data_IF_146707162603
#
_entry.id   IF_146707162603
#
_cell.length_a   1.000
_cell.length_b   1.000
_cell.length_c   1.000
_cell.angle_alpha   90.00
_cell.angle_beta   90.00
_cell.angle_gamma   90.00
#
_symmetry.space_group_name_H-M   'P 1'
#
loop_
_entity.id
_entity.type
_entity.pdbx_description
1 polymer ?
#
# COMPACT_ATOMS: atom_id res chain seq x y z
N UNK A 1 13.63 3.24 -13.07
CA UNK A 1 13.33 2.58 -11.73
C UNK A 1 13.10 3.03 -10.65
N UNK A 2 11.87 2.54 -10.14
CA UNK A 2 11.56 3.32 -8.82
C UNK A 2 12.88 3.17 -7.83
N UNK A 3 12.99 3.85 -6.90
CA UNK A 3 14.50 3.99 -6.02
C UNK A 3 13.82 4.28 -4.29
N UNK A 4 12.49 4.79 -4.21
CA UNK A 4 11.94 4.99 -2.97
C UNK A 4 10.79 4.89 -2.85
N UNK A 5 9.54 4.85 -2.00
CA UNK A 5 8.55 5.12 -1.46
C UNK A 5 8.32 5.71 -0.28
N UNK A 6 7.52 6.42 -0.43
CA UNK A 6 6.87 7.17 0.81
C UNK A 6 5.22 7.26 1.28
N UNK A 7 5.12 6.68 1.73
CA UNK A 7 3.49 5.82 2.52
C UNK A 7 2.88 6.61 3.91
N UNK A 8 1.96 7.75 3.26
CA UNK A 8 1.63 7.86 4.70
C UNK A 8 0.02 8.17 4.88
N UNK A 9 -0.58 7.81 6.07
CA UNK A 9 -1.94 7.74 6.34
C UNK A 9 -2.55 6.28 5.41
N UNK A 10 -1.88 5.40 5.10
CA UNK A 10 -2.68 3.87 4.31
C UNK A 10 -2.70 3.14 5.43
N UNK A 11 -4.04 2.96 5.73
CA UNK A 11 -4.39 1.60 7.20
C UNK A 11 -3.74 1.85 7.66
N UNK A 12 -3.28 1.04 8.36
CA UNK A 12 -2.13 0.84 9.82
C UNK A 12 -0.89 1.37 9.65
N UNK A 13 -0.09 2.04 8.40
CA UNK A 13 1.15 2.67 7.69
C UNK A 13 0.52 3.89 8.03
N UNK A 14 1.39 4.19 9.37
CA UNK A 14 0.79 6.25 9.48
C UNK A 14 2.05 6.79 8.82
N UNK A 15 3.20 6.70 9.04
CA UNK A 15 4.20 7.48 8.37
C UNK A 15 5.32 6.17 7.47
N UNK A 16 5.88 6.06 6.62
CA UNK A 16 6.88 5.15 6.38
C UNK A 16 7.75 5.61 4.87
N UNK A 17 8.53 5.27 4.92
CA UNK A 17 9.55 5.64 4.10
C UNK A 17 10.30 3.93 3.74
N UNK A 18 10.66 3.74 2.62
CA UNK A 18 11.24 2.02 1.90
C UNK A 18 11.92 2.71 1.02
N UNK A 19 13.40 2.54 1.58
CA UNK A 19 14.04 2.77 0.02
C UNK A 19 14.18 0.77 -0.55
N UNK A 20 14.28 1.48 -2.41
CA UNK A 20 14.37 -0.13 -2.66
C UNK A 20 15.35 -0.58 -3.57
N UNK A 21 15.47 -1.86 -3.58
CA UNK A 21 16.42 -2.36 -4.20
C UNK A 21 15.86 -3.51 -5.36
N UNK A 22 16.74 -3.97 -6.02
CA UNK A 22 16.18 -4.87 -7.51
C UNK A 22 15.77 -6.13 -6.62
N UNK A 23 16.23 -6.17 -5.52
CA UNK A 23 15.20 -7.36 -4.95
C UNK A 23 15.07 -6.73 -3.16
N UNK A 24 13.88 -6.58 -2.48
CA UNK A 24 13.38 -6.37 -1.34
C UNK A 24 12.71 -6.79 -0.80
N UNK A 25 13.20 -7.14 0.64
CA UNK A 25 12.41 -8.53 1.10
C UNK A 25 11.70 -7.69 2.24
N UNK A 26 10.17 -8.34 2.71
CA UNK A 26 9.67 -7.66 3.79
C UNK A 26 9.51 -8.31 4.93
N UNK A 27 10.07 -8.41 5.86
CA UNK A 27 10.29 -9.26 7.21
C UNK A 27 9.45 -8.87 8.18
N UNK A 28 9.27 -9.81 9.31
CA UNK A 28 8.37 -9.32 10.84
C UNK A 28 7.21 -10.33 11.13
N UNK A 29 7.18 -9.96 11.85
CA UNK A 29 5.56 -10.56 13.11
C UNK A 29 4.34 -10.61 11.90
N UNK A 30 3.48 -11.43 12.22
CA UNK A 30 2.28 -11.75 11.35
C UNK A 30 1.64 -10.01 11.83
N UNK A 31 0.89 -9.54 11.35
CA UNK A 31 0.14 -8.05 11.62
C UNK A 31 1.19 -7.06 11.36
N UNK A 32 2.14 -7.01 11.47
CA UNK A 32 3.42 -6.05 11.50
C UNK A 32 3.00 -5.01 10.13
N UNK A 33 2.28 -4.81 9.46
CA UNK A 33 1.82 -4.39 7.98
C UNK A 33 2.82 -4.11 6.74
N UNK A 34 3.15 -5.73 6.08
CA UNK A 34 4.01 -6.59 5.41
C UNK A 34 3.16 -6.03 4.28
N UNK A 35 2.02 -6.98 4.47
CA UNK A 35 1.04 -7.06 3.25
C UNK A 35 0.15 -5.55 2.92
N UNK A 36 0.50 -4.59 3.70
CA UNK A 36 -0.46 -3.23 4.07
C UNK A 36 0.25 -2.30 3.04
N UNK A 37 2.52 -2.10 3.51
CA UNK A 37 3.17 -1.94 1.58
C UNK A 37 2.75 -2.39 0.56
N UNK A 38 2.59 -3.71 0.76
CA UNK A 38 2.36 -4.86 -0.83
C UNK A 38 0.80 -4.09 -1.22
N UNK A 39 0.05 -3.67 -0.40
CA UNK A 39 -0.99 -2.86 -1.10
C UNK A 39 -1.22 -1.56 -1.20
N UNK A 40 0.27 -0.56 -0.88
CA UNK A 40 -0.19 0.19 -0.96
C UNK A 40 0.62 0.26 -2.03
N UNK A 41 1.40 0.03 -2.34
CA UNK A 41 2.82 -0.56 -3.62
C UNK A 41 1.28 -0.41 -5.17
N UNK A 42 0.07 -1.81 -4.57
CA UNK A 42 -1.03 -2.32 -5.79
C UNK A 42 -1.49 -0.92 -6.26
N UNK A 43 -1.96 -0.23 -5.12
CA UNK A 43 -3.14 0.89 -4.97
C UNK A 43 -2.71 1.66 -6.03
N UNK A 44 -1.02 1.90 -5.73
CA UNK A 44 -0.25 3.26 -6.81
C UNK A 44 -0.24 2.50 -8.33
N UNK A 45 -0.09 1.24 -8.29
CA UNK A 45 -0.19 0.76 -9.67
C UNK A 45 -1.82 0.77 -10.15
N UNK A 46 -2.87 0.69 -9.35
CA UNK A 46 -3.93 0.88 -9.98
C UNK A 46 -4.40 2.35 -10.01
N UNK A 47 -3.71 2.94 -9.33
CA UNK A 47 -4.28 4.37 -9.34
C UNK A 47 -3.94 5.02 -10.91
N UNK A 48 -2.58 4.63 -11.46
CA UNK A 48 -2.08 4.50 -12.63
C UNK A 48 -2.80 4.18 -13.75
N UNK A 49 -3.40 3.14 -13.44
CA UNK A 49 -4.37 2.42 -14.26
C UNK A 49 -5.78 2.73 -14.41
N UNK A 50 -6.00 3.75 -13.71
CA UNK A 50 -7.35 3.82 -13.75
C UNK A 50 -8.81 3.00 -13.12
N UNK A 51 -8.16 1.83 -12.68
CA UNK A 51 -8.76 0.51 -12.10
C UNK A 51 -9.06 0.55 -10.40
N UNK A 52 -9.02 1.37 -9.90
CA UNK A 52 -9.41 2.11 -8.57
C UNK A 52 -10.49 1.46 -8.02
N UNK A 53 -12.16 1.39 -8.53
CA UNK A 53 -12.86 1.28 -8.27
C UNK A 53 -13.27 -0.72 -8.22
N UNK A 54 -12.69 -1.31 -9.25
CA UNK A 54 -12.71 -2.32 -8.99
C UNK A 54 -11.81 -3.18 -8.13
N UNK A 55 -10.22 -2.29 -8.31
CA UNK A 55 -9.83 -2.85 -7.05
C UNK A 55 -10.12 -2.74 -5.74
N UNK A 56 -10.67 -1.97 -5.19
CA UNK A 56 -11.48 -1.94 -3.74
C UNK A 56 -12.60 -3.32 -3.81
N UNK A 57 -13.30 -3.07 -4.69
CA UNK A 57 -14.89 -3.96 -5.06
C UNK A 57 -14.05 -5.67 -5.03
N UNK A 58 -13.23 -5.43 -6.03
CA UNK A 58 -12.84 -7.31 -5.80
C UNK A 58 -12.14 -7.77 -4.28
N UNK A 59 -11.57 -6.70 -3.41
CA UNK A 59 -11.70 -7.10 -2.36
C UNK A 59 -12.17 -6.84 -1.30
N UNK A 60 -13.63 -6.39 -1.63
CA UNK A 60 -15.04 -5.96 -0.71
C UNK A 60 -14.60 -4.52 0.28
N UNK A 61 -13.39 -3.68 -0.35
CA UNK A 61 -13.46 -2.40 0.76
C UNK A 61 -14.20 -1.56 0.51
N UNK A 62 -14.61 -0.35 0.86
CA UNK A 62 -14.97 0.82 1.21
C UNK A 62 -14.00 1.94 1.46
N UNK A 63 -13.93 2.97 0.61
CA UNK A 63 -13.30 4.14 0.38
C UNK A 63 -12.78 4.45 1.65
N UNK A 64 -13.68 4.34 2.78
CA UNK A 64 -13.22 4.59 4.33
C UNK A 64 -12.04 3.30 5.06
N UNK A 65 -11.94 1.75 4.32
CA UNK A 65 -11.06 1.41 4.67
C UNK A 65 -9.50 1.27 4.30
N UNK A 66 -9.55 2.55 3.38
CA UNK A 66 -7.61 2.46 2.21
C UNK A 66 -7.49 3.37 3.02
N UNK A 67 -7.43 4.83 2.36
CA UNK A 67 -7.00 5.81 3.13
C UNK A 67 -7.73 6.43 4.75
N UNK A 68 -6.53 6.02 5.58
CA UNK A 68 -7.29 6.71 6.67
C UNK A 68 -6.71 8.31 6.83
N UNK A 69 -7.98 8.73 6.32
CA UNK A 69 -8.67 10.36 6.08
C UNK A 69 -8.67 10.71 7.88
N UNK A 70 -8.13 10.76 8.71
CA UNK A 70 -7.81 11.07 10.47
C UNK A 70 -6.36 11.57 10.22
#
# INVERSE_FOLDING_TARGET
MIKSISIKKFKSLVDMELELSDFTCLIGVNGSGKSTVLQAIDFIGQMMRGKLSDWAESRRWKWKDVPSLY
#
